data_IF_937005400343
#
_entry.id   IF_937005400343
#
_cell.length_a   1.000
_cell.length_b   1.000
_cell.length_c   1.000
_cell.angle_alpha   90.00
_cell.angle_beta   90.00
_cell.angle_gamma   90.00
#
_symmetry.space_group_name_H-M   'P 1'
#
loop_
_entity.id
_entity.type
_entity.pdbx_description
1 polymer ?
#
# COMPACT_ATOMS: atom_id res chain seq x y z
N UNK A 1 -3.61 30.74 -6.36
CA UNK A 1 -4.17 29.78 -6.77
C UNK A 1 -3.31 29.20 -6.14
N UNK A 2 -4.09 27.82 -5.02
CA UNK A 2 -2.89 27.02 -4.30
C UNK A 2 -2.56 25.74 -4.71
N UNK A 3 -2.43 25.37 -5.95
CA UNK A 3 -2.30 24.11 -6.40
C UNK A 3 -1.10 23.53 -6.26
N UNK A 4 -0.54 22.12 -6.26
CA UNK A 4 0.30 21.84 -6.00
C UNK A 4 1.17 21.72 -7.57
N UNK A 5 2.27 22.42 -7.61
CA UNK A 5 3.25 22.36 -8.81
C UNK A 5 4.76 21.29 -8.89
N UNK A 6 4.42 20.67 -10.09
CA UNK A 6 5.47 19.94 -10.77
C UNK A 6 6.53 20.29 -11.36
N UNK A 7 7.69 20.55 -11.16
CA UNK A 7 8.64 20.86 -11.81
C UNK A 7 9.62 19.68 -11.92
N UNK A 8 10.03 19.37 -13.46
CA UNK A 8 11.23 18.23 -13.36
C UNK A 8 12.89 18.96 -14.17
N UNK A 9 13.30 19.16 -13.62
CA UNK A 9 14.55 19.73 -13.48
C UNK A 9 15.86 18.86 -13.87
N UNK A 10 16.89 19.17 -14.80
CA UNK A 10 17.87 18.77 -15.29
C UNK A 10 18.98 19.75 -14.47
N UNK A 11 20.23 18.54 -14.70
CA UNK A 11 22.00 19.57 -14.38
C UNK A 11 22.20 19.75 -15.59
N UNK A 12 22.67 20.61 -16.16
CA UNK A 12 23.38 21.21 -16.97
C UNK A 12 25.15 21.05 -17.03
N UNK A 13 26.11 21.02 -18.24
CA UNK A 13 27.15 20.85 -17.74
C UNK A 13 27.86 21.82 -17.15
N UNK A 14 27.62 22.64 -16.39
CA UNK A 14 28.05 23.56 -15.26
C UNK A 14 27.48 23.25 -14.23
N UNK A 15 26.69 22.65 -13.88
CA UNK A 15 26.22 22.30 -12.48
C UNK A 15 24.94 23.04 -11.79
N UNK A 16 24.08 23.68 -13.69
CA UNK A 16 23.24 24.44 -13.08
C UNK A 16 21.96 23.72 -13.37
N UNK A 17 21.14 23.89 -12.31
CA UNK A 17 19.60 23.60 -12.44
C UNK A 17 19.01 23.83 -13.94
N UNK A 18 18.21 23.42 -14.76
CA UNK A 18 17.06 24.03 -15.74
C UNK A 18 16.07 23.17 -15.57
N UNK A 19 15.18 23.94 -15.91
CA UNK A 19 13.68 23.48 -15.69
C UNK A 19 13.01 22.69 -17.16
N UNK A 20 13.02 21.45 -17.13
CA UNK A 20 13.01 20.73 -18.53
C UNK A 20 11.09 20.93 -18.81
N UNK A 21 10.14 20.97 -17.86
CA UNK A 21 8.86 20.44 -17.77
C UNK A 21 8.39 21.20 -16.47
N UNK A 22 7.26 21.37 -16.77
CA UNK A 22 6.07 21.95 -15.29
C UNK A 22 4.77 21.41 -15.29
N UNK A 23 4.27 21.01 -14.62
CA UNK A 23 2.71 20.53 -14.81
C UNK A 23 2.16 21.37 -13.46
N UNK A 24 0.76 21.58 -13.27
CA UNK A 24 -0.19 22.18 -12.11
C UNK A 24 -1.09 20.98 -11.78
N UNK A 25 -1.16 20.45 -10.56
CA UNK A 25 -2.08 19.60 -10.42
C UNK A 25 -3.64 20.60 -9.83
N UNK A 26 -4.22 20.24 -9.98
CA UNK A 26 -5.66 21.00 -9.83
C UNK A 26 -5.86 21.28 -7.90
N UNK A 27 -5.99 22.45 -7.91
CA UNK A 27 -6.41 22.69 -6.63
C UNK A 27 -7.15 21.96 -6.05
N UNK A 28 -8.32 22.18 -6.89
CA UNK A 28 -9.81 21.24 -6.57
C UNK A 28 -9.76 20.18 -5.86
N UNK A 29 -8.30 19.07 -6.06
CA UNK A 29 -7.97 17.71 -6.19
C UNK A 29 -7.30 17.77 -4.93
N UNK A 30 -6.23 18.67 -4.95
CA UNK A 30 -4.78 18.37 -4.09
C UNK A 30 -4.60 19.71 -3.36
N UNK A 31 -4.60 19.77 -2.31
CA UNK A 31 -4.20 20.35 -1.53
C UNK A 31 -2.44 20.76 -0.99
N UNK A 32 -1.87 19.73 -1.18
CA UNK A 32 -0.42 19.53 -1.09
C UNK A 32 0.48 18.23 -1.25
N UNK A 33 1.85 17.65 -1.56
CA UNK A 33 2.47 16.92 -1.92
C UNK A 33 2.72 16.11 -0.12
N UNK A 34 2.14 15.11 -0.27
CA UNK A 34 2.78 13.92 0.84
C UNK A 34 3.83 13.20 0.64
N UNK A 35 4.15 12.58 -0.26
CA UNK A 35 5.17 11.99 -1.14
C UNK A 35 5.30 11.68 -2.78
N UNK A 36 6.58 11.92 -2.74
CA UNK A 36 7.13 11.24 -4.25
C UNK A 36 7.82 10.19 -4.14
N UNK A 37 7.90 9.81 -5.26
CA UNK A 37 8.48 7.97 -5.82
C UNK A 37 8.80 8.34 -7.28
N UNK A 38 9.83 7.76 -7.53
CA UNK A 38 9.77 7.21 -9.08
C UNK A 38 10.45 5.90 -9.10
N UNK A 39 10.24 5.19 -10.22
CA UNK A 39 10.45 3.96 -10.27
C UNK A 39 10.07 3.32 -12.40
N UNK A 40 10.63 2.46 -12.63
CA UNK A 40 9.95 2.07 -14.09
C UNK A 40 8.65 1.33 -13.86
N UNK A 41 8.05 1.53 -15.34
CA UNK A 41 6.46 0.76 -15.35
C UNK A 41 6.88 -0.45 -16.02
N UNK A 42 5.90 -1.49 -15.89
CA UNK A 42 6.09 -2.64 -16.37
C UNK A 42 6.39 -2.57 -18.12
N UNK A 43 5.82 -1.34 -18.72
CA UNK A 43 6.24 -0.79 -20.03
C UNK A 43 7.52 -0.36 -20.78
N UNK A 44 8.35 -0.37 -19.52
CA UNK A 44 9.74 0.58 -19.35
C UNK A 44 9.91 2.11 -19.50
N UNK A 45 8.79 2.68 -19.07
CA UNK A 45 8.89 4.15 -18.94
C UNK A 45 9.30 4.48 -17.35
N UNK A 46 9.72 5.90 -17.20
CA UNK A 46 10.04 5.88 -16.50
C UNK A 46 8.72 6.76 -15.34
N UNK A 47 8.19 6.59 -14.25
CA UNK A 47 7.33 7.44 -14.19
C UNK A 47 7.78 7.89 -12.68
N UNK A 48 7.04 8.77 -12.54
CA UNK A 48 6.76 9.37 -11.61
C UNK A 48 5.65 9.25 -10.88
N UNK A 49 5.62 8.64 -9.35
CA UNK A 49 4.49 8.46 -8.85
C UNK A 49 3.87 9.94 -7.18
N UNK A 50 3.40 10.51 -7.02
CA UNK A 50 3.08 11.65 -6.29
C UNK A 50 1.84 11.21 -5.64
N UNK A 51 1.72 11.08 -4.40
CA UNK A 51 0.81 11.27 -3.52
C UNK A 51 0.27 12.83 -2.90
N UNK A 52 -1.04 13.04 -2.86
CA UNK A 52 -1.16 14.20 -2.63
C UNK A 52 -2.02 14.11 -1.63
N UNK A 53 -2.07 15.19 -0.92
CA UNK A 53 -3.33 15.84 -0.04
C UNK A 53 -4.75 16.04 -0.59
N UNK A 54 -5.54 15.83 -0.45
CA UNK A 54 -6.71 15.81 -0.78
C UNK A 54 -8.42 16.48 0.20
N UNK A 55 -8.93 17.50 -0.44
CA UNK A 55 -10.23 17.74 0.33
C UNK A 55 -9.33 18.96 1.58
N UNK A 56 -10.25 19.55 1.60
CA UNK A 56 -9.98 20.62 2.94
C UNK A 56 -9.29 20.60 4.08
N UNK A 57 -9.57 19.79 4.88
CA UNK A 57 -8.81 18.79 6.05
C UNK A 57 -7.64 17.95 5.70
N UNK A 58 -7.34 18.12 4.64
CA UNK A 58 -5.61 17.30 3.99
C UNK A 58 -5.31 15.77 4.79
N UNK A 59 -6.67 15.11 5.13
CA UNK A 59 -6.27 14.14 5.98
C UNK A 59 -6.22 12.92 4.67
N UNK A 60 -6.68 12.74 3.69
CA UNK A 60 -6.32 11.87 2.86
C UNK A 60 -4.95 11.68 1.37
N UNK A 61 -5.26 10.96 1.47
CA UNK A 61 -4.14 10.72 -0.08
C UNK A 61 -5.28 10.39 -0.99
N UNK A 62 -4.40 10.98 -2.40
CA UNK A 62 -4.88 10.36 -3.62
C UNK A 62 -3.30 10.90 -4.31
N UNK A 63 -3.18 9.43 -5.39
CA UNK A 63 -2.26 9.68 -5.97
C UNK A 63 -1.90 10.13 -7.74
N UNK A 64 -0.74 10.86 -8.37
CA UNK A 64 -1.06 10.90 -9.43
C UNK A 64 0.16 10.20 -10.00
N UNK A 65 -0.22 9.66 -11.17
CA UNK A 65 1.34 8.95 -12.09
C UNK A 65 1.00 9.36 -13.38
N UNK A 66 2.55 9.77 -13.55
CA UNK A 66 3.19 10.57 -14.48
C UNK A 66 4.22 10.11 -14.99
N UNK A 67 4.55 10.69 -16.53
CA UNK A 67 5.79 10.38 -16.96
C UNK A 67 5.91 11.42 -18.00
N UNK A 68 7.55 11.60 -18.07
CA UNK A 68 8.03 12.49 -18.96
C UNK A 68 8.22 12.07 -19.81
N UNK A 69 7.16 12.53 -21.10
CA UNK A 69 7.06 12.02 -23.16
C UNK A 69 8.52 13.60 -23.27
N UNK A 70 9.72 12.31 -23.95
CA UNK A 70 10.68 13.10 -24.82
C UNK A 70 10.54 13.79 -25.72
N UNK A 71 9.52 13.52 -26.56
CA UNK A 71 9.02 13.85 -27.73
C UNK A 71 7.96 15.02 -27.47
N UNK A 72 7.37 15.48 -27.04
CA UNK A 72 6.71 16.30 -26.65
C UNK A 72 7.69 17.41 -25.68
N UNK A 73 8.74 17.05 -24.76
CA UNK A 73 8.96 17.74 -23.47
C UNK A 73 8.36 17.70 -22.67
N UNK A 74 7.48 16.90 -22.38
CA UNK A 74 6.16 17.59 -21.14
C UNK A 74 5.92 16.37 -20.17
N UNK A 75 5.76 16.77 -18.98
CA UNK A 75 4.90 15.89 -17.90
C UNK A 75 3.72 15.36 -18.30
N UNK A 76 3.16 13.92 -18.69
CA UNK A 76 2.36 13.50 -19.44
C UNK A 76 0.94 12.22 -17.95
N UNK A 77 0.39 12.45 -18.26
CA UNK A 77 -0.52 11.04 -16.96
C UNK A 77 -0.06 9.99 -17.69
N UNK A 78 -0.06 8.67 -16.82
CA UNK A 78 0.00 7.53 -17.77
C UNK A 78 -1.22 7.23 -18.37
N UNK A 79 -1.14 6.37 -19.57
CA UNK A 79 -1.61 5.97 -20.94
C UNK A 79 -2.88 5.16 -20.19
N UNK A 80 -2.68 4.18 -18.71
CA UNK A 80 -3.07 2.93 -19.14
C UNK A 80 -4.38 3.25 -17.61
N UNK A 81 -4.17 4.05 -17.36
CA UNK A 81 -5.19 4.49 -15.64
C UNK A 81 -5.74 6.16 -17.00
N UNK A 82 -6.81 6.68 -16.68
CA UNK A 82 -7.26 8.13 -16.29
C UNK A 82 -6.91 8.55 -15.45
N UNK A 83 -6.15 9.87 -15.11
CA UNK A 83 -5.91 10.69 -13.69
C UNK A 83 -7.58 10.59 -12.80
N UNK A 84 -8.76 10.62 -13.20
CA UNK A 84 -9.82 10.67 -12.19
C UNK A 84 -10.03 9.56 -12.13
N UNK A 85 -10.13 8.28 -12.74
CA UNK A 85 -9.84 6.74 -12.29
C UNK A 85 -9.11 6.89 -11.44
N UNK A 86 -7.42 6.86 -11.71
CA UNK A 86 -6.00 6.37 -10.62
C UNK A 86 -6.76 7.17 -8.80
N UNK A 87 -7.00 8.57 -9.09
CA UNK A 87 -7.56 9.25 -7.97
C UNK A 87 -8.38 8.94 -6.79
N UNK A 88 -9.99 8.40 -7.80
CA UNK A 88 -10.68 8.15 -7.21
C UNK A 88 -10.26 6.36 -6.55
N UNK A 89 -9.51 5.46 -6.84
CA UNK A 89 -8.79 3.93 -7.15
C UNK A 89 -7.96 4.54 -6.11
N UNK A 90 -7.25 5.15 -5.63
CA UNK A 90 -5.96 5.44 -5.08
C UNK A 90 -6.57 6.15 -3.95
N UNK A 91 -7.74 6.61 -3.36
CA UNK A 91 -7.96 7.63 -2.08
C UNK A 91 -8.34 6.67 -0.59
N UNK A 92 -7.63 7.38 0.31
CA UNK A 92 -7.48 6.34 1.20
C UNK A 92 -6.92 7.23 2.35
N UNK A 93 -7.62 7.07 3.72
CA UNK A 93 -7.61 7.59 4.61
C UNK A 93 -6.28 7.70 5.42
N UNK A 94 -5.70 6.36 5.73
CA UNK A 94 -4.26 6.57 6.35
C UNK A 94 -3.03 7.46 5.53
N UNK A 95 -2.60 8.62 6.11
CA UNK A 95 -1.81 9.58 6.15
C UNK A 95 -0.25 9.22 5.69
N UNK A 96 -0.09 8.04 6.46
CA UNK A 96 1.42 7.32 6.11
C UNK A 96 1.71 6.48 5.06
N UNK A 97 -0.08 5.73 4.40
CA UNK A 97 0.48 4.98 3.48
C UNK A 97 0.55 5.71 2.34
N UNK A 98 1.70 5.86 2.22
CA UNK A 98 2.41 6.57 0.70
C UNK A 98 2.97 5.12 -0.55
N UNK A 99 2.60 5.60 -1.77
CA UNK A 99 3.02 5.09 -2.85
C UNK A 99 4.74 4.27 -2.93
N UNK A 100 5.06 2.96 -3.45
CA UNK A 100 6.56 2.48 -2.99
C UNK A 100 6.48 1.52 -3.63
N UNK A 101 7.95 1.24 -4.07
CA UNK A 101 8.56 -0.02 -4.41
C UNK A 101 8.49 -1.03 -2.72
N UNK A 102 7.17 -1.88 -3.36
CA UNK A 102 6.98 -2.42 -1.85
C UNK A 102 8.23 -3.83 -1.75
N UNK A 103 8.42 -4.96 -2.66
CA UNK A 103 8.66 -6.00 -3.31
C UNK A 103 10.45 -5.30 -3.20
N UNK A 104 10.74 -4.70 -4.09
CA UNK A 104 11.98 -4.14 -4.38
C UNK A 104 12.59 -4.59 -5.92
N UNK A 105 11.60 -4.67 -6.86
CA UNK A 105 11.28 -4.81 -8.04
C UNK A 105 12.18 -3.49 -9.16
N UNK A 106 11.51 -2.45 -8.66
CA UNK A 106 11.87 -1.29 -9.08
C UNK A 106 10.78 -0.28 -9.95
N UNK A 107 9.35 -1.73 -9.69
CA UNK A 107 8.26 -0.50 -9.73
C UNK A 107 7.79 -0.37 -8.42
N UNK A 108 7.19 1.59 -8.66
CA UNK A 108 6.29 1.72 -7.62
C UNK A 108 4.78 1.24 -7.55
N UNK A 109 4.59 0.50 -6.48
CA UNK A 109 3.26 0.06 -6.27
C UNK A 109 2.79 1.43 -5.64
N UNK A 110 0.97 1.37 -6.02
CA UNK A 110 0.28 2.33 -5.13
C UNK A 110 -0.83 1.89 -4.64
N UNK A 111 -0.95 1.52 -3.25
CA UNK A 111 -1.92 1.29 -2.42
C UNK A 111 -3.30 1.88 -2.60
N UNK A 112 -4.20 0.77 -2.58
CA UNK A 112 -5.55 1.09 -2.49
C UNK A 112 -6.63 0.64 -1.09
N UNK A 113 -7.53 1.24 -0.80
CA UNK A 113 -8.10 0.27 0.16
C UNK A 113 -10.12 0.66 -0.29
N UNK A 114 -10.07 -0.80 -1.28
CA UNK A 114 -11.27 -1.25 -1.59
C UNK A 114 -12.03 -1.89 -0.54
N UNK A 115 -13.08 -1.53 -0.22
CA UNK A 115 -14.14 -1.70 0.28
C UNK A 115 -14.68 -3.15 0.45
N UNK A 116 -14.36 -4.08 -0.77
CA UNK A 116 -14.81 -5.10 -0.89
C UNK A 116 -13.64 -6.29 -0.87
N UNK A 117 -12.48 -5.63 -0.34
CA UNK A 117 -11.11 -6.37 0.02
C UNK A 117 -11.12 -7.57 0.97
N UNK A 118 -12.48 -7.12 1.95
CA UNK A 118 -12.42 -7.64 3.40
C UNK A 118 -13.48 -7.26 4.15
N UNK A 119 -14.29 -7.70 5.60
CA UNK A 119 -14.78 -7.22 6.31
C UNK A 119 -14.06 -6.43 7.64
N UNK A 120 -14.23 -5.84 8.06
CA UNK A 120 -13.53 -5.36 9.18
C UNK A 120 -14.68 -5.28 10.56
N UNK A 121 -14.47 -6.10 11.24
CA UNK A 121 -15.01 -6.20 12.96
C UNK A 121 -14.18 -6.13 14.08
N UNK A 122 -13.45 -5.22 14.52
CA UNK A 122 -12.49 -4.67 15.19
C UNK A 122 -13.31 -3.54 16.38
N UNK A 123 -12.49 -4.07 17.39
CA UNK A 123 -12.96 -2.92 18.29
C UNK A 123 -11.98 -1.38 18.10
N UNK A 124 -12.51 -0.56 18.17
CA UNK A 124 -12.54 0.69 17.87
C UNK A 124 -11.10 1.40 18.40
N UNK A 125 -10.55 0.80 19.43
CA UNK A 125 -8.67 0.83 20.01
C UNK A 125 -7.92 0.39 18.06
N UNK A 126 -8.34 -0.15 17.38
CA UNK A 126 -7.08 -1.32 16.58
C UNK A 126 -7.32 -0.21 15.25
N UNK A 127 -6.31 -0.01 14.57
CA UNK A 127 -6.03 0.69 13.39
C UNK A 127 -5.68 -0.29 12.68
N UNK A 128 -6.60 -1.42 11.84
CA UNK A 128 -6.01 -2.15 10.48
C UNK A 128 -6.96 -2.17 9.69
N UNK A 129 -6.30 -2.65 8.44
CA UNK A 129 -7.25 -2.57 7.32
C UNK A 129 -6.54 -3.27 6.53
N UNK A 130 -7.92 -3.62 5.43
CA UNK A 130 -6.96 -4.63 4.30
C UNK A 130 -6.88 -3.11 3.19
N UNK A 131 -5.08 -3.85 2.53
CA UNK A 131 -4.73 -2.83 1.30
C UNK A 131 -4.69 -3.72 0.14
N UNK A 132 -4.89 -3.54 -0.76
CA UNK A 132 -4.25 -3.70 -2.32
C UNK A 132 -3.20 -2.95 -2.85
N UNK A 133 -2.54 -3.75 -3.33
CA UNK A 133 -0.65 -2.81 -3.51
C UNK A 133 -0.91 -2.82 -5.49
N UNK A 134 -0.94 -2.07 -6.09
CA UNK A 134 -1.35 -2.01 -7.46
C UNK A 134 -0.46 -1.05 -8.32
N UNK A 135 0.30 -1.83 -9.36
CA UNK A 135 0.46 -1.87 -10.62
C UNK A 135 0.15 -1.10 -11.70
N UNK A 136 -0.20 -0.01 -11.82
CA UNK A 136 -1.31 0.59 -13.07
C UNK A 136 -0.38 0.92 -14.39
N UNK A 137 1.00 0.26 -14.05
CA UNK A 137 1.73 0.48 -15.61
C UNK A 137 1.87 -1.11 -16.16
N UNK A 138 0.81 -2.18 -15.22
CA UNK A 138 1.21 -3.39 -16.24
C UNK A 138 -0.41 -3.93 -16.65
N UNK A 139 -0.71 -4.78 -17.26
CA UNK A 139 -1.69 -5.23 -17.92
C UNK A 139 -2.72 -6.30 -16.65
N UNK A 140 -1.71 -5.92 -15.99
CA UNK A 140 -2.61 -7.30 -14.23
C UNK A 140 -1.85 -6.23 -13.40
N UNK A 141 -2.57 -5.25 -12.92
CA UNK A 141 -2.15 -4.47 -12.18
C UNK A 141 -2.04 -4.34 -10.50
N UNK A 142 -2.72 -5.73 -10.17
CA UNK A 142 -2.69 -6.23 -8.49
C UNK A 142 -1.07 -6.92 -8.56
N UNK A 143 -1.11 -6.14 -7.66
CA UNK A 143 0.38 -6.67 -7.41
C UNK A 143 0.62 -7.82 -5.72
N UNK A 144 -0.20 -7.20 -4.69
CA UNK A 144 -0.11 -7.78 -3.61
C UNK A 144 -1.49 -7.17 -3.05
N UNK A 145 -2.09 -8.03 -1.90
CA UNK A 145 -3.58 -8.09 -1.25
C UNK A 145 -2.49 -8.55 0.19
N UNK A 146 -3.46 -7.93 1.47
CA UNK A 146 -2.90 -8.02 2.38
C UNK A 146 -3.22 -6.80 3.61
N UNK A 147 -3.06 -7.13 4.92
CA UNK A 147 -3.33 -6.40 6.05
C UNK A 147 -2.29 -5.21 6.42
N UNK A 148 -2.69 -3.87 6.55
CA UNK A 148 -2.28 -2.72 7.13
C UNK A 148 -2.25 -2.68 8.91
N UNK A 149 -0.78 -2.61 9.53
CA UNK A 149 -1.06 -2.39 11.01
C UNK A 149 -0.94 -1.15 10.70
N UNK A 150 -1.58 -0.12 10.82
CA UNK A 150 -1.43 0.99 11.37
C UNK A 150 -0.42 1.61 12.59
N UNK A 151 -0.66 0.92 13.50
CA UNK A 151 -0.33 1.22 14.36
C UNK A 151 1.49 0.70 14.56
N UNK A 152 1.75 -0.21 14.23
CA UNK A 152 3.17 -0.72 13.97
C UNK A 152 3.73 -0.39 12.44
N UNK A 153 3.32 0.46 11.59
CA UNK A 153 3.56 0.70 10.14
C UNK A 153 3.85 -0.48 9.80
N UNK A 154 3.20 -1.34 9.32
CA UNK A 154 3.24 -2.38 8.74
C UNK A 154 2.25 -3.40 8.22
N UNK A 155 3.11 -4.06 6.68
CA UNK A 155 1.75 -4.68 5.70
C UNK A 155 2.17 -6.06 5.79
N UNK A 156 1.20 -6.94 6.21
CA UNK A 156 1.25 -8.38 6.08
C UNK A 156 0.33 -8.74 4.75
N UNK A 157 1.22 -9.42 3.66
CA UNK A 157 0.79 -9.92 2.20
C UNK A 157 -0.01 -11.05 2.84
N UNK A 158 -1.12 -11.26 2.20
CA UNK A 158 -1.94 -12.41 2.11
C UNK A 158 -1.73 -13.23 1.26
N UNK A 159 -2.31 -14.23 1.00
CA UNK A 159 -2.31 -15.30 -0.14
C UNK A 159 -3.97 -14.12 -0.88
N UNK A 160 -3.54 -14.18 -2.10
CA UNK A 160 -4.57 -13.88 -3.19
C UNK A 160 -5.88 -14.06 -3.33
N UNK A 161 -5.94 -15.22 -3.38
CA UNK A 161 -7.28 -16.29 -2.96
C UNK A 161 -8.30 -15.78 -2.08
N UNK A 162 -7.65 -15.08 -1.37
CA UNK A 162 -8.70 -14.72 0.42
C UNK A 162 -9.00 -13.44 0.21
N UNK A 163 -8.61 -12.12 -1.06
CA UNK A 163 -9.25 -11.35 -1.23
C UNK A 163 -10.86 -11.65 -1.18
N UNK A 164 -11.56 -10.56 -0.72
CA UNK A 164 -13.28 -10.35 -0.68
C UNK A 164 -13.71 -11.19 0.17
N UNK A 165 -13.05 -12.39 0.82
CA UNK A 165 -13.74 -13.33 1.47
C UNK A 165 -13.10 -13.82 3.07
N UNK A 166 -12.39 -12.60 3.43
CA UNK A 166 -11.96 -12.87 4.52
C UNK A 166 -12.69 -11.18 5.54
N UNK A 167 -12.84 -11.62 7.35
CA UNK A 167 -13.47 -11.00 8.00
C UNK A 167 -12.08 -11.06 9.03
N UNK A 168 -11.46 -9.31 9.31
CA UNK A 168 -10.93 -9.29 10.43
C UNK A 168 -11.35 -8.79 11.90
N UNK A 169 -11.22 -9.87 12.78
CA UNK A 169 -12.04 -9.58 13.83
C UNK A 169 -10.76 -9.65 15.29
N UNK A 170 -11.48 -8.96 16.15
CA UNK A 170 -10.26 -9.11 17.33
C UNK A 170 -10.62 -10.49 18.18
N UNK A 171 -9.28 -11.14 18.51
CA UNK A 171 -9.28 -12.34 19.38
C UNK A 171 -8.98 -12.92 20.73
N UNK A 172 -9.87 -14.01 21.40
CA UNK A 172 -9.96 -14.33 22.60
C UNK A 172 -8.11 -14.74 22.89
N UNK A 173 -7.64 -14.58 21.98
CA UNK A 173 -5.96 -15.21 22.34
C UNK A 173 -5.37 -13.71 23.55
N UNK A 174 -5.80 -12.76 23.56
CA UNK A 174 -5.30 -10.94 24.28
C UNK A 174 -5.91 -10.02 23.66
N UNK A 175 -5.30 -8.96 23.97
CA UNK A 175 -6.01 -7.62 23.67
C UNK A 175 -5.01 -7.05 22.62
N UNK A 176 -3.69 -7.75 22.31
CA UNK A 176 -2.79 -7.44 20.67
C UNK A 176 -3.04 -8.67 19.72
N UNK A 177 -4.07 -9.87 20.14
CA UNK A 177 -4.61 -10.47 19.25
C UNK A 177 -5.56 -10.26 17.83
N UNK A 178 -5.42 -10.56 16.83
CA UNK A 178 -6.33 -10.66 15.65
C UNK A 178 -6.44 -12.09 14.97
N UNK A 179 -7.85 -12.30 14.51
CA UNK A 179 -8.28 -13.27 13.74
C UNK A 179 -8.68 -12.86 12.29
N UNK A 180 -8.69 -13.48 10.83
CA UNK A 180 -8.94 -13.83 10.16
C UNK A 180 -9.90 -14.60 10.06
N UNK A 181 -11.03 -14.72 9.50
CA UNK A 181 -12.27 -15.53 9.31
C UNK A 181 -12.65 -15.49 8.14
N UNK A 182 -12.96 -16.47 7.11
CA UNK A 182 -14.39 -16.44 6.28
C UNK A 182 -15.17 -15.98 6.66
N UNK A 183 -15.89 -14.99 5.28
CA UNK A 183 -16.65 -14.43 5.68
C UNK A 183 -18.19 -15.29 5.62
N UNK A 184 -18.42 -16.22 4.99
CA UNK A 184 -19.33 -17.43 4.70
C UNK A 184 -19.18 -18.31 5.54
N UNK A 185 -18.09 -18.62 6.02
CA UNK A 185 -18.70 -19.67 7.12
C UNK A 185 -18.25 -19.66 8.90
N UNK A 186 -17.15 -18.33 8.62
CA UNK A 186 -16.65 -17.80 9.94
C UNK A 186 -15.49 -18.87 10.32
N UNK A 187 -15.19 -19.77 9.50
CA UNK A 187 -13.82 -20.72 9.75
C UNK A 187 -12.54 -19.43 9.95
N UNK A 188 -11.84 -20.20 10.78
CA UNK A 188 -10.50 -19.53 11.60
C UNK A 188 -9.33 -19.77 10.08
N UNK A 189 -8.69 -18.68 9.57
CA UNK A 189 -7.79 -18.76 8.28
C UNK A 189 -6.44 -18.54 9.19
N UNK A 190 -6.15 -17.42 9.72
CA UNK A 190 -5.01 -16.48 10.58
C UNK A 190 -5.15 -16.39 11.63
N UNK A 191 -4.47 -16.66 12.57
CA UNK A 191 -4.14 -15.78 13.86
C UNK A 191 -3.26 -15.20 13.86
N UNK A 192 -2.95 -13.32 14.15
CA UNK A 192 -2.23 -12.96 14.58
C UNK A 192 -1.79 -12.05 15.86
N UNK A 193 -0.56 -11.98 16.72
CA UNK A 193 -0.23 -11.26 17.75
C UNK A 193 0.87 -10.99 17.60
N UNK A 194 1.08 -9.27 18.25
CA UNK A 194 2.23 -8.81 18.82
C UNK A 194 2.46 -8.81 20.27
N UNK A 195 3.64 -9.79 20.38
CA UNK A 195 4.19 -10.15 21.61
C UNK A 195 5.62 -9.43 21.76
N UNK A 196 5.90 -9.65 23.28
CA UNK A 196 7.32 -9.02 23.46
C UNK A 196 8.56 -9.89 22.60
N UNK A 197 9.28 -9.19 22.76
CA UNK A 197 10.29 -10.09 21.92
C UNK A 197 11.27 -11.24 22.15
N UNK A 198 11.26 -11.59 23.84
CA UNK A 198 11.45 -12.57 24.62
C UNK A 198 10.19 -13.71 24.64
N UNK A 199 9.00 -13.45 23.76
CA UNK A 199 8.02 -14.42 24.13
C UNK A 199 8.09 -15.49 22.90
N UNK A 200 8.30 -16.73 23.87
CA UNK A 200 7.95 -17.79 22.97
C UNK A 200 7.00 -17.99 21.75
N UNK A 201 7.99 -18.35 20.39
CA UNK A 201 6.77 -18.73 19.51
C UNK A 201 6.48 -20.02 19.35
N UNK A 202 6.88 -20.57 20.27
CA UNK A 202 6.44 -22.21 19.97
C UNK A 202 4.86 -22.23 19.26
N UNK A 203 4.59 -23.14 18.34
CA UNK A 203 3.41 -23.05 17.93
C UNK A 203 2.78 -21.80 16.42
N UNK A 204 3.70 -20.94 16.94
CA UNK A 204 3.94 -19.41 15.81
C UNK A 204 4.85 -19.45 14.35
N UNK A 205 4.74 -19.04 13.74
CA UNK A 205 5.31 -18.51 12.71
C UNK A 205 6.16 -16.95 12.91
N UNK A 206 6.77 -16.50 13.42
CA UNK A 206 7.51 -15.13 13.44
C UNK A 206 7.54 -14.80 12.06
N UNK A 207 6.81 -13.56 11.77
CA UNK A 207 6.82 -12.86 11.11
C UNK A 207 8.03 -11.53 10.87
N UNK A 208 8.23 -11.07 12.03
CA UNK A 208 9.30 -9.45 11.66
C UNK A 208 9.49 -9.08 13.65
N UNK A 209 10.48 -8.32 13.78
CA UNK A 209 10.33 -7.51 15.02
C UNK A 209 9.43 -6.32 14.37
N UNK A 210 8.79 -5.83 15.35
CA UNK A 210 7.85 -3.88 14.95
C UNK A 210 8.41 -3.41 16.45
N UNK A 211 9.00 -2.18 16.45
CA UNK A 211 8.99 -1.41 17.76
C UNK A 211 9.35 -1.94 18.97
N UNK A 212 10.42 -3.04 19.18
CA UNK A 212 11.28 -3.91 19.78
C UNK A 212 9.81 -5.12 19.92
N UNK A 213 8.67 -5.39 19.43
CA UNK A 213 8.04 -6.41 19.95
C UNK A 213 8.51 -7.53 18.69
N UNK A 214 7.88 -8.90 18.49
CA UNK A 214 7.42 -9.55 17.61
C UNK A 214 6.30 -9.89 17.27
N UNK A 215 6.18 -9.38 15.61
CA UNK A 215 5.09 -10.10 15.73
C UNK A 215 5.03 -11.64 14.59
N UNK A 216 4.09 -12.56 15.40
CA UNK A 216 3.11 -13.95 15.28
C UNK A 216 2.21 -14.39 14.75
N UNK A 217 2.12 -15.16 14.18
CA UNK A 217 1.30 -15.64 13.20
C UNK A 217 1.09 -17.17 13.14
N UNK A 218 -0.17 -17.74 13.06
CA UNK A 218 -0.22 -18.80 12.75
C UNK A 218 -1.60 -19.40 11.71
N UNK A 219 -1.22 -20.39 11.12
CA UNK A 219 -2.88 -20.44 9.88
C UNK A 219 -3.70 -21.48 11.01
N UNK A 220 -5.08 -21.70 10.49
CA UNK A 220 -6.12 -22.02 11.44
C UNK A 220 -6.04 -23.66 10.67
N UNK A 221 -6.76 -24.46 11.78
CA UNK A 221 -6.35 -26.10 11.43
C UNK A 221 -6.96 -26.84 10.11
N UNK A 222 -7.74 -25.83 9.19
CA UNK A 222 -8.16 -26.58 8.37
C UNK A 222 -7.60 -25.56 6.85
N UNK A 223 -6.68 -24.76 7.05
CA UNK A 223 -6.27 -24.06 6.15
C UNK A 223 -5.04 -24.62 4.44
N UNK A 224 -5.74 -24.73 4.03
CA UNK A 224 -5.16 -25.28 2.56
C UNK A 224 -4.47 -23.95 1.87
N UNK A 225 -3.95 -23.56 1.22
CA UNK A 225 -3.31 -22.63 0.40
C UNK A 225 -3.10 -23.46 -0.69
N UNK A 226 -3.55 -22.41 -2.01
CA UNK A 226 -3.46 -22.54 -3.40
C UNK A 226 -2.49 -22.67 -3.86
N UNK A 227 -1.86 -21.52 -3.48
CA UNK A 227 -0.24 -21.40 -3.92
C UNK A 227 0.80 -21.90 -3.22
N UNK A 228 1.35 -22.74 -3.37
CA UNK A 228 2.24 -23.21 -2.76
C UNK A 228 3.43 -22.58 -2.56
N UNK A 229 3.46 -21.41 -3.15
CA UNK A 229 5.20 -20.51 -3.24
C UNK A 229 5.07 -19.75 -2.07
N UNK A 230 3.93 -19.23 -1.70
CA UNK A 230 3.79 -18.64 -0.33
C UNK A 230 3.97 -19.03 1.09
N UNK A 231 4.94 -18.00 1.68
CA UNK A 231 5.76 -17.73 3.33
C UNK A 231 4.94 -17.24 4.37
N UNK A 232 4.13 -17.45 4.93
CA UNK A 232 3.42 -16.46 6.40
C UNK A 232 4.92 -16.14 6.61
N UNK A 233 6.13 -16.53 6.96
CA UNK A 233 7.57 -16.12 7.48
C UNK A 233 8.15 -14.86 6.82
N UNK A 234 7.69 -15.11 5.46
CA UNK A 234 8.04 -13.83 4.20
C UNK A 234 7.44 -12.80 4.05
N UNK A 235 6.03 -12.67 4.92
CA UNK A 235 4.75 -11.73 4.63
C UNK A 235 4.93 -10.31 5.05
N UNK A 236 5.85 -9.93 5.97
CA UNK A 236 5.76 -8.63 6.69
C UNK A 236 6.54 -7.97 5.90
N UNK A 237 5.92 -6.59 5.80
CA UNK A 237 6.92 -5.63 4.93
C UNK A 237 6.73 -4.61 6.10
N UNK A 238 7.74 -3.65 6.18
CA UNK A 238 7.80 -2.71 7.18
C UNK A 238 7.75 -1.29 6.18
N UNK A 239 7.24 -0.54 6.63
CA UNK A 239 6.31 0.86 5.49
C UNK A 239 7.24 2.05 6.16
N UNK A 240 8.16 2.15 6.87
CA UNK A 240 8.84 3.36 7.92
C UNK A 240 10.27 2.80 7.45
#
# INVERSE_FOLDING_TARGET
DGGVQIELLTVDRDGMFQQVAVMGLSADKFSGCAAVAAGLGADGKRYLVLDGWTGLSGNNLATVLLYFDEESQQMLPAEQISTSELYNASLRNVSTLVSRDLDGDGIVEIPTQPDEAGLLNLSQSRRMDFIVWMDYTSPEPEKSFGLLDEESSCYIELPAEWEGNLMLTDSAEGEEAVELRTVDEGKLVLTMRLVPSSESAAGWTRLGVVASRQMQARFGPDVVLKDQSYRLSRSLYRLN
#
